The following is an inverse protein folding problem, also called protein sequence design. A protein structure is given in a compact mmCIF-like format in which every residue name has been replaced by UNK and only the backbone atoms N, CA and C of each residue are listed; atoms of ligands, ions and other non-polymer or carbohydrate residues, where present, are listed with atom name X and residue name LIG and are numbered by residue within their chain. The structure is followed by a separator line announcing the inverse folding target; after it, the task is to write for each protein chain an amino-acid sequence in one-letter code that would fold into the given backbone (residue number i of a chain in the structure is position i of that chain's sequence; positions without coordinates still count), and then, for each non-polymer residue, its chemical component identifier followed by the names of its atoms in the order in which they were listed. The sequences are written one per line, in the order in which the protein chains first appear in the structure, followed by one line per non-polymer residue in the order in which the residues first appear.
data_IF_484102887679
#
_entry.id   IF_484102887679
#
_cell.length_a   1.000
_cell.length_b   1.000
_cell.length_c   1.000
_cell.angle_alpha   90.00
_cell.angle_beta   90.00
_cell.angle_gamma   90.00
#
_symmetry.space_group_name_H-M   'P 1'
#
loop_
_entity.id
_entity.type
_entity.pdbx_description
1 polymer ?
#
# COMPACT_ATOMS: atom_id res chain seq x y z
N UNK A 1 3.28 -2.00 -13.40
CA UNK A 1 3.43 -2.52 -12.04
C UNK A 1 1.68 -2.52 -12.35
N UNK A 2 1.37 -1.51 -11.48
CA UNK A 2 -0.21 -1.03 -11.67
C UNK A 2 -0.84 -2.00 -12.17
N UNK A 3 -0.91 -1.96 -13.34
CA UNK A 3 -2.17 -2.63 -14.29
C UNK A 3 -1.97 -4.10 -13.81
N UNK A 4 -0.86 -4.51 -13.84
CA UNK A 4 -1.02 -6.54 -13.48
C UNK A 4 -1.29 -6.60 -11.90
N UNK A 5 -1.39 -5.72 -11.01
CA UNK A 5 -1.57 -5.80 -9.60
C UNK A 5 -2.88 -5.42 -9.81
N UNK A 6 -3.54 -4.59 -10.39
CA UNK A 6 -4.67 -3.96 -10.40
C UNK A 6 -5.83 -5.06 -11.25
N UNK A 7 -5.03 -5.72 -11.76
CA UNK A 7 -6.11 -6.60 -12.74
C UNK A 7 -6.02 -8.24 -11.92
N UNK A 8 -5.19 -8.59 -11.44
CA UNK A 8 -5.04 -9.78 -10.36
C UNK A 8 -6.00 -9.78 -9.47
N UNK A 9 -6.12 -8.46 -8.88
CA UNK A 9 -7.02 -8.43 -7.66
C UNK A 9 -8.69 -8.18 -8.14
N UNK A 10 -8.63 -7.08 -9.44
CA UNK A 10 -9.89 -6.99 -9.47
C UNK A 10 -10.85 -8.43 -10.54
N UNK A 11 -9.90 -9.31 -11.30
CA UNK A 11 -10.19 -10.07 -11.97
C UNK A 11 -10.46 -11.89 -11.74
N UNK A 12 -9.63 -11.70 -10.26
CA UNK A 12 -9.39 -13.21 -9.65
C UNK A 12 -9.74 -13.31 -8.10
N UNK A 13 -11.09 -14.26 -7.70
CA UNK A 13 -10.89 -14.60 -6.30
C UNK A 13 -9.39 -15.55 -6.09
N UNK A 14 -8.14 -14.95 -6.49
CA UNK A 14 -7.35 -15.24 -5.86
C UNK A 14 -7.48 -15.67 -4.11
N UNK A 15 -6.57 -16.81 -4.17
CA UNK A 15 -6.27 -17.56 -3.14
C UNK A 15 -5.02 -16.63 -2.59
N UNK A 16 -5.30 -16.93 -0.99
CA UNK A 16 -4.50 -16.22 0.26
C UNK A 16 -2.76 -16.84 0.02
N UNK A 17 -2.86 -17.66 -0.55
CA UNK A 17 -1.04 -18.07 -1.15
C UNK A 17 -1.15 -17.66 -2.73
N UNK A 18 -1.98 -17.27 -3.40
CA UNK A 18 -1.33 -16.28 -4.61
C UNK A 18 -0.88 -15.37 -4.19
N UNK A 19 -2.23 -14.16 -3.35
CA UNK A 19 -1.72 -13.14 -2.95
C UNK A 19 -0.22 -13.25 -2.72
N UNK A 20 -0.02 -13.63 -1.65
CA UNK A 20 1.67 -14.13 -0.89
C UNK A 20 2.43 -14.20 -1.74
N UNK A 21 2.21 -15.16 -2.50
CA UNK A 21 2.92 -14.99 -3.27
C UNK A 21 3.50 -13.67 -4.34
N UNK A 22 2.44 -13.40 -5.11
CA UNK A 22 2.68 -11.96 -5.63
C UNK A 22 3.41 -11.11 -4.38
N UNK A 23 3.21 -10.66 -3.47
CA UNK A 23 3.89 -9.88 -2.30
C UNK A 23 5.07 -10.01 -2.20
N UNK A 24 5.44 -11.55 -2.24
CA UNK A 24 6.78 -11.57 -1.76
C UNK A 24 8.13 -11.61 -2.71
N UNK A 25 7.14 -11.62 -4.11
CA UNK A 25 8.05 -11.81 -5.51
C UNK A 25 7.92 -10.82 -6.25
N UNK A 26 6.66 -9.63 -6.13
CA UNK A 26 7.03 -8.66 -6.76
C UNK A 26 6.95 -7.28 -5.45
N UNK A 27 6.38 -7.71 -4.55
CA UNK A 27 6.62 -6.22 -3.97
C UNK A 27 7.62 -6.35 -2.95
N UNK A 28 8.43 -7.51 -2.15
CA UNK A 28 9.51 -7.20 -1.12
C UNK A 28 10.75 -7.05 -1.82
N UNK A 29 11.33 -7.27 -2.91
CA UNK A 29 12.10 -6.83 -3.80
C UNK A 29 12.86 -5.46 -4.32
N UNK A 30 11.48 -4.78 -4.62
CA UNK A 30 11.60 -3.17 -4.71
C UNK A 30 11.80 -2.22 -3.64
N UNK A 31 11.77 -3.49 -2.74
CA UNK A 31 11.91 -2.25 -1.29
C UNK A 31 13.83 -2.46 -0.61
N UNK A 32 14.46 -3.01 -1.10
CA UNK A 32 15.88 -3.39 -0.50
C UNK A 32 16.68 -2.80 -1.46
N UNK A 33 16.08 -1.42 -2.08
CA UNK A 33 17.48 -0.50 -2.67
C UNK A 33 18.14 0.83 -1.66
N UNK A 34 19.14 1.18 -1.90
CA UNK A 34 19.80 1.33 -1.05
C UNK A 34 19.71 2.71 0.24
N UNK A 35 18.55 3.39 0.27
CA UNK A 35 17.92 3.85 0.88
C UNK A 35 16.65 4.27 1.62
N UNK A 36 16.16 3.39 1.74
CA UNK A 36 14.83 2.78 1.72
C UNK A 36 14.44 1.91 3.13
N UNK A 37 13.36 2.63 3.87
CA UNK A 37 12.73 1.95 5.24
C UNK A 37 11.94 0.67 4.58
N UNK A 38 12.17 -0.50 5.20
CA UNK A 38 11.55 -1.98 4.16
C UNK A 38 11.00 -2.74 5.01
N UNK A 39 9.95 -3.05 4.31
CA UNK A 39 8.89 -4.28 3.91
C UNK A 39 9.50 -5.47 3.86
N UNK A 40 9.62 -6.60 4.91
CA UNK A 40 10.41 -7.50 4.57
C UNK A 40 9.56 -8.80 4.69
N UNK A 41 9.88 -10.16 3.90
CA UNK A 41 8.87 -10.93 3.85
C UNK A 41 8.06 -11.47 5.27
N UNK A 42 8.63 -11.02 6.51
CA UNK A 42 7.95 -11.66 7.82
C UNK A 42 6.63 -10.22 7.95
N UNK A 43 7.04 -9.15 7.52
CA UNK A 43 6.11 -8.10 7.42
C UNK A 43 4.73 -8.59 6.72
N UNK A 44 4.88 -9.64 5.46
CA UNK A 44 4.08 -10.18 4.50
C UNK A 44 3.43 -11.57 4.89
N UNK A 45 4.37 -11.86 5.94
CA UNK A 45 4.09 -13.02 6.55
C UNK A 45 2.78 -12.84 7.53
N UNK A 46 2.99 -12.00 8.13
CA UNK A 46 2.21 -11.08 9.63
C UNK A 46 1.01 -10.60 9.11
N UNK A 47 1.38 -9.98 8.41
CA UNK A 47 0.00 -9.32 7.57
C UNK A 47 -0.81 -10.62 7.28
N UNK A 48 -0.30 -11.59 6.34
CA UNK A 48 -1.55 -12.49 5.80
C UNK A 48 -1.95 -13.65 7.00
N UNK A 49 -1.31 -13.70 8.22
CA UNK A 49 -1.23 -14.81 9.28
C UNK A 49 -2.86 -14.10 9.86
N UNK A 50 -3.81 -15.20 9.83
CA UNK A 50 -5.01 -15.31 10.60
C UNK A 50 -5.84 -14.35 9.93
N UNK A 51 -6.16 -13.43 8.66
CA UNK A 51 -6.33 -12.82 7.93
C UNK A 51 -7.29 -13.90 6.53
N UNK A 52 -8.23 -13.80 6.28
CA UNK A 52 -9.09 -14.85 5.38
C UNK A 52 -9.42 -13.47 4.06
N UNK A 53 -9.67 -12.88 4.53
CA UNK A 53 -10.26 -11.30 3.37
C UNK A 53 -9.16 -10.82 3.37
N UNK A 54 -8.59 -10.20 2.11
CA UNK A 54 -7.62 -8.59 1.63
C UNK A 54 -8.63 -8.30 0.37
N UNK A 55 -8.12 -7.03 0.71
CA UNK A 55 -8.47 -5.65 -0.63
C UNK A 55 -7.12 -4.94 -0.73
N UNK A 56 -6.69 -4.93 -1.94
CA UNK A 56 -5.63 -3.81 -2.62
C UNK A 56 -6.29 -2.76 -3.40
N UNK A 57 -6.07 -1.77 -3.11
CA UNK A 57 -6.32 -0.29 -3.67
C UNK A 57 -4.84 0.38 -3.68
N UNK A 58 -4.99 0.69 -4.92
CA UNK A 58 -3.98 1.69 -5.77
C UNK A 58 -4.01 2.79 -6.14
N UNK A 59 -3.62 4.07 -5.62
CA UNK A 59 -3.94 5.69 -6.03
C UNK A 59 -3.17 6.49 -6.31
N UNK A 60 -2.72 7.05 -7.06
CA UNK A 60 -1.41 7.98 -7.59
C UNK A 60 -2.16 9.52 -7.42
N UNK A 61 -0.84 10.19 -7.20
CA UNK A 61 -1.21 11.45 -7.31
C UNK A 61 0.34 12.33 -8.10
N UNK A 62 0.05 13.73 -8.63
CA UNK A 62 0.86 14.50 -9.37
C UNK A 62 0.98 15.73 -8.41
N UNK A 63 2.55 16.49 -8.74
CA UNK A 63 2.25 17.90 -8.40
C UNK A 63 2.62 17.76 -6.69
N UNK A 64 2.30 19.29 -6.33
CA UNK A 64 2.18 19.48 -4.20
C UNK A 64 1.55 19.13 -3.94
N UNK A 65 0.10 18.23 -4.28
CA UNK A 65 -0.35 17.92 -3.61
C UNK A 65 -0.37 16.28 -4.09
N UNK A 66 0.50 15.69 -4.78
CA UNK A 66 0.24 14.03 -4.88
C UNK A 66 0.60 13.42 -3.87
N UNK A 67 1.37 13.54 -2.83
CA UNK A 67 0.91 12.49 -1.41
C UNK A 67 -0.41 12.33 -1.23
N UNK A 68 -1.45 14.03 -0.83
CA UNK A 68 -2.56 13.67 -0.35
C UNK A 68 -3.18 13.26 -1.11
N UNK A 69 -3.53 13.36 -2.27
CA UNK A 69 -3.77 12.96 -3.79
C UNK A 69 -4.20 11.53 -3.79
N UNK A 70 -2.63 10.78 -3.83
CA UNK A 70 -2.42 9.26 -3.82
C UNK A 70 -3.48 8.49 -2.87
N UNK A 71 -3.33 9.17 -1.49
CA UNK A 71 -3.69 8.40 -0.25
C UNK A 71 -5.35 8.64 -0.20
N UNK A 72 -5.85 9.63 -0.71
CA UNK A 72 -7.13 10.38 -0.78
C UNK A 72 -7.59 9.25 -1.79
N UNK A 73 -6.98 9.22 -2.96
CA UNK A 73 -7.54 8.13 -3.87
C UNK A 73 -8.07 6.43 -3.43
N UNK A 74 -6.94 6.08 -3.04
CA UNK A 74 -6.97 4.83 -2.56
C UNK A 74 -8.10 4.73 -1.47
N UNK A 75 -8.35 5.31 -0.23
CA UNK A 75 -8.96 5.25 0.60
C UNK A 75 -10.43 5.60 0.32
N UNK A 76 -10.39 6.43 -0.66
CA UNK A 76 -11.91 6.39 -1.42
C UNK A 76 -12.33 5.30 -2.01
N UNK A 77 -11.42 4.11 -2.96
CA UNK A 77 -11.14 2.89 -3.56
C UNK A 77 -11.54 1.82 -2.60
N UNK A 78 -10.88 2.39 -1.22
CA UNK A 78 -10.86 1.02 -0.29
C UNK A 78 -12.51 0.98 0.27
N UNK A 79 -13.54 2.57 0.69
CA UNK A 79 -14.82 1.90 0.89
C UNK A 79 -15.37 1.48 2.47
N UNK A 80 -15.63 0.74 2.25
CA UNK A 80 -16.73 0.06 3.52
C UNK A 80 -15.37 -0.71 4.31
N UNK A 81 -14.13 -1.38 3.59
CA UNK A 81 -13.64 -1.85 5.00
C UNK A 81 -13.17 -1.01 5.93
N UNK A 82 -13.14 -0.28 5.62
CA UNK A 82 -12.64 1.47 6.66
C UNK A 82 -14.01 0.93 7.71
N UNK A 83 -14.63 0.51 7.30
CA UNK A 83 -16.23 0.70 8.16
C UNK A 83 -16.43 -0.58 8.85
N UNK A 84 -15.95 -1.50 7.84
CA UNK A 84 -16.81 -2.75 7.81
C UNK A 84 -15.72 -3.44 9.20
N UNK A 85 -14.27 -3.57 8.64
CA UNK A 85 -12.91 -4.43 9.22
C UNK A 85 -12.37 -4.26 10.77
N UNK A 86 -13.12 -4.54 11.82
CA UNK A 86 -12.65 -5.21 13.12
C UNK A 86 -11.17 -5.63 13.10
N UNK A 87 -10.55 -4.71 13.52
CA UNK A 87 -9.17 -4.88 13.84
C UNK A 87 -7.98 -5.14 12.56
N UNK A 88 -8.27 -4.63 11.57
CA UNK A 88 -7.50 -5.18 10.27
C UNK A 88 -6.12 -4.72 10.36
N UNK A 89 -5.38 -5.07 9.44
CA UNK A 89 -3.72 -5.13 9.09
C UNK A 89 -3.56 -4.40 7.99
N UNK A 90 -3.21 -3.52 7.86
CA UNK A 90 -2.44 -3.00 6.73
C UNK A 90 -0.84 -2.70 6.58
N UNK A 91 -0.63 -2.61 5.08
CA UNK A 91 0.74 -2.87 4.58
C UNK A 91 0.58 -1.64 3.33
N UNK A 92 1.17 -0.57 3.50
CA UNK A 92 1.26 0.83 2.65
C UNK A 92 2.64 0.30 2.13
N UNK A 93 3.03 0.86 0.26
CA UNK A 93 3.90 0.81 -0.27
C UNK A 93 3.77 2.24 -0.82
N UNK A 94 5.00 2.74 -1.07
CA UNK A 94 4.62 4.61 -1.61
C UNK A 94 5.76 4.06 -2.74
N UNK A 95 5.63 4.23 -3.94
CA UNK A 95 6.34 4.45 -5.27
C UNK A 95 6.39 6.35 -5.73
N UNK A 96 8.12 6.41 -5.62
CA UNK A 96 7.82 7.84 -6.55
C UNK A 96 9.10 7.62 -7.37
N UNK A 97 8.53 8.96 -8.05
CA UNK A 97 9.93 8.41 -9.57
C UNK A 97 10.88 9.22 -8.90
N UNK A 98 10.60 10.63 -10.46
CA UNK A 98 12.00 10.89 -9.97
C UNK A 98 12.27 12.07 -9.11
N UNK A 99 10.98 12.68 -8.86
CA UNK A 99 11.34 13.49 -7.48
C UNK A 99 11.33 12.86 -6.06
N UNK A 100 12.36 12.73 -5.06
CA UNK A 100 12.08 11.88 -4.44
C UNK A 100 10.86 12.72 -3.12
N UNK A 101 10.70 11.34 -2.39
CA UNK A 101 9.86 11.09 -1.47
C UNK A 101 9.85 11.67 0.11
N UNK A 102 9.11 12.92 0.09
CA UNK A 102 9.60 13.96 1.04
C UNK A 102 8.89 13.63 2.42
N UNK A 103 10.10 13.46 3.75
CA UNK A 103 9.50 13.63 4.71
C UNK A 103 7.77 13.75 5.09
N UNK A 104 8.11 15.35 5.23
CA UNK A 104 6.63 15.92 4.88
C UNK A 104 5.63 14.99 4.19
N UNK A 105 5.52 14.97 3.26
CA UNK A 105 4.68 14.47 2.35
C UNK A 105 4.60 12.81 2.93
N UNK A 106 5.33 12.08 3.16
CA UNK A 106 5.34 10.98 4.29
C UNK A 106 4.44 11.18 5.75
N UNK A 107 4.70 11.79 6.19
CA UNK A 107 3.58 12.38 7.65
C UNK A 107 2.67 12.56 6.97
N UNK A 108 2.24 13.79 5.91
CA UNK A 108 0.72 13.76 5.29
C UNK A 108 0.02 12.59 5.56
N UNK A 109 0.21 11.87 4.17
CA UNK A 109 -0.12 10.57 4.34
C UNK A 109 0.05 9.61 5.84
N UNK A 110 0.43 9.57 5.84
CA UNK A 110 0.21 8.95 7.58
C UNK A 110 -0.83 9.10 8.56
N UNK A 111 -0.72 11.00 8.87
CA UNK A 111 -1.88 11.55 9.56
C UNK A 111 -3.13 11.18 8.45
N UNK A 112 -3.60 11.54 7.70
CA UNK A 112 -4.57 11.37 6.85
C UNK A 112 -4.54 10.04 6.79
N UNK A 113 -4.06 8.89 6.54
CA UNK A 113 -4.78 7.17 6.75
C UNK A 113 -4.73 7.32 8.19
N UNK A 114 -4.54 7.68 9.29
CA UNK A 114 -4.94 7.90 10.67
C UNK A 114 -6.10 7.79 10.98
N UNK A 115 -6.28 9.30 10.73
CA UNK A 115 -7.68 10.48 10.28
C UNK A 115 -9.23 9.35 10.11
N UNK A 116 -8.85 8.74 8.31
CA UNK A 116 -9.60 8.10 8.37
C UNK A 116 -9.88 6.47 8.79
N UNK A 117 -9.18 6.13 9.16
CA UNK A 117 -9.36 4.70 9.59
C UNK A 117 -9.69 4.32 11.13
N UNK A 118 -8.93 5.14 11.98
CA UNK A 118 -8.76 5.39 13.55
C UNK A 118 -7.74 4.85 14.07
N UNK A 119 -7.92 5.16 15.09
CA UNK A 119 -6.88 4.28 16.23
C UNK A 119 -6.91 3.31 16.73
N UNK A 120 -6.10 2.67 16.51
CA UNK A 120 -6.02 0.69 17.07
C UNK A 120 -5.68 -0.29 15.61
N UNK A 121 -5.20 0.62 14.58
CA UNK A 121 -4.79 -0.22 13.17
C UNK A 121 -3.16 -0.36 13.46
N UNK A 122 -3.27 -2.19 13.17
CA UNK A 122 -1.10 -1.97 12.40
C UNK A 122 -1.08 -2.01 11.52
N UNK A 123 -0.02 -0.81 11.10
CA UNK A 123 0.20 -0.75 9.86
C UNK A 123 1.57 -0.61 9.86
N UNK A 124 2.16 -1.63 8.53
CA UNK A 124 3.56 -1.87 8.19
C UNK A 124 3.56 -0.66 6.52
N UNK A 125 4.65 0.20 6.92
CA UNK A 125 4.81 0.30 5.32
C UNK A 125 6.04 0.03 4.76
N UNK A 126 6.14 0.50 3.34
CA UNK A 126 7.34 1.15 3.15
C UNK A 126 7.24 1.64 2.05
N UNK A 127 8.62 2.50 1.24
CA UNK A 127 8.80 3.23 0.01
C UNK A 127 10.02 2.54 -1.07
N UNK A 128 9.69 3.14 -1.94
CA UNK A 128 10.79 3.14 -3.01
C UNK A 128 10.85 3.65 -4.23
N UNK A 129 12.05 3.88 -4.63
CA UNK A 129 11.95 4.86 -5.95
C UNK A 129 11.88 3.70 -7.41
N UNK A 130 10.93 4.74 -8.03
CA UNK A 130 10.67 3.61 -9.54
C UNK A 130 10.77 5.09 -10.58
N UNK A 131 11.49 5.16 -11.53
CA UNK A 131 12.06 6.09 -12.19
C UNK A 131 10.49 6.25 -13.77
N UNK A 132 10.40 5.17 -13.83
CA UNK A 132 9.36 5.25 -14.70
C UNK A 132 7.96 5.81 -14.53
N UNK A 133 8.03 6.30 -12.89
CA UNK A 133 6.63 7.17 -12.71
C UNK A 133 7.08 8.51 -12.95
N UNK A 134 8.04 9.23 -13.48
CA UNK A 134 8.24 10.44 -13.82
C UNK A 134 7.98 11.20 -12.81
N UNK A 135 7.25 12.64 -12.62
CA UNK A 135 6.41 12.92 -11.23
C UNK A 135 5.74 12.60 -10.50
N UNK A 136 5.33 10.99 -10.82
CA UNK A 136 4.05 10.97 -10.04
C UNK A 136 4.37 9.95 -8.63
N UNK A 137 3.60 9.78 -7.73
CA UNK A 137 3.86 9.02 -6.52
C UNK A 137 2.86 8.27 -6.44
N UNK A 138 2.83 6.80 -6.16
CA UNK A 138 1.63 6.05 -6.19
C UNK A 138 1.88 5.33 -4.91
N UNK A 139 0.80 4.98 -4.39
CA UNK A 139 0.58 4.11 -3.33
C UNK A 139 -0.15 2.90 -3.43
N UNK A 140 0.26 1.96 -2.66
CA UNK A 140 0.01 0.75 -2.69
C UNK A 140 -0.57 0.85 -1.52
N UNK A 141 -2.05 -0.06 -1.21
CA UNK A 141 -2.77 -0.33 0.32
C UNK A 141 -3.21 -1.71 0.05
N UNK A 142 -2.34 -2.54 0.96
CA UNK A 142 -3.48 -3.84 1.25
C UNK A 142 -4.24 -3.67 2.61
N UNK A 143 -5.67 -4.00 2.69
CA UNK A 143 -6.04 -4.57 3.75
C UNK A 143 -6.30 -6.07 4.31
N UNK A 144 -5.95 -6.88 5.18
CA UNK A 144 -6.12 -7.47 5.92
C UNK A 144 -7.19 -7.67 6.99
N UNK A 145 -8.05 -8.65 6.95
CA UNK A 145 -8.76 -9.16 8.31
C UNK A 145 -9.31 -10.45 8.06
N UNK A 146 -10.39 -10.66 8.75
CA UNK A 146 -11.02 -11.87 9.19
C UNK A 146 -12.65 -12.20 9.07
#
# INVERSE_FOLDING_TARGET
MEKRLEELFNNSSLTVEELRNVFIKDLVPLVHGENLVGLDRGDVEHLMDGNNKFRLKIGTGVGESRAIDAIGAVLTKLGSVVEEADHARYLMYIEYGAEDLMMDELVRVMNYFEEKVGNEVEMVWGAGRNDELGNQLEILLLAGWK
#
